data_IF_961195949140
#
_entry.id   IF_961195949140
#
_cell.length_a   1.000
_cell.length_b   1.000
_cell.length_c   1.000
_cell.angle_alpha   90.00
_cell.angle_beta   90.00
_cell.angle_gamma   90.00
#
_symmetry.space_group_name_H-M   'P 1'
#
loop_
_entity.id
_entity.type
_entity.pdbx_description
1 polymer ?
#
# COMPACT_ATOMS: atom_id res chain seq x y z
N UNK A 1 -14.83 17.56 8.97
CA UNK A 1 -16.35 17.14 7.48
C UNK A 1 -17.54 18.43 8.06
N UNK A 2 -18.26 18.50 9.24
CA UNK A 2 -19.12 19.23 9.61
C UNK A 2 -18.90 20.75 9.09
N UNK A 3 -18.06 21.11 9.35
CA UNK A 3 -17.54 22.42 8.20
C UNK A 3 -17.25 22.68 6.91
N UNK A 4 -16.85 21.29 6.16
CA UNK A 4 -17.25 20.88 5.07
C UNK A 4 -18.89 21.14 4.38
N UNK A 5 -19.43 20.69 5.66
CA UNK A 5 -21.35 20.54 4.94
C UNK A 5 -21.71 21.92 5.56
N UNK A 6 -21.25 22.54 6.57
CA UNK A 6 -21.63 24.12 6.54
C UNK A 6 -21.18 25.16 5.46
N UNK A 7 -20.07 24.66 4.76
CA UNK A 7 -19.59 25.68 3.71
C UNK A 7 -20.17 25.41 2.78
N UNK A 8 -20.83 24.22 2.49
CA UNK A 8 -21.61 23.95 1.38
C UNK A 8 -22.93 24.68 1.52
N UNK A 9 -23.54 25.13 2.50
CA UNK A 9 -25.06 25.49 2.38
C UNK A 9 -24.62 27.08 2.70
N UNK A 10 -23.47 27.84 3.28
CA UNK A 10 -23.18 28.93 2.94
C UNK A 10 -22.78 29.57 1.77
N UNK A 11 -22.57 28.58 0.95
CA UNK A 11 -21.84 29.08 -0.66
C UNK A 11 -23.49 28.86 -1.86
N UNK A 12 -24.80 27.99 -0.81
CA UNK A 12 -25.93 28.32 -1.13
C UNK A 12 -27.24 29.62 -0.59
N UNK A 13 -26.76 29.65 0.61
CA UNK A 13 -27.85 30.37 1.31
C UNK A 13 -26.94 31.57 2.14
N UNK A 14 -27.86 32.08 2.82
CA UNK A 14 -26.94 33.18 3.62
C UNK A 14 -27.35 32.75 5.17
N UNK A 15 -26.23 31.93 5.94
CA UNK A 15 -26.17 31.64 7.56
C UNK A 15 -26.52 32.79 8.43
N UNK A 16 -27.52 31.41 9.33
CA UNK A 16 -27.82 32.55 10.31
C UNK A 16 -26.20 32.91 11.24
N UNK A 17 -26.53 34.55 12.07
CA UNK A 17 -25.52 34.92 12.19
C UNK A 17 -24.93 33.84 13.71
N UNK A 18 -25.78 33.10 14.18
CA UNK A 18 -24.64 32.28 15.73
C UNK A 18 -24.46 30.93 14.75
N UNK A 19 -24.65 30.97 13.49
CA UNK A 19 -24.08 29.54 13.61
C UNK A 19 -22.87 30.13 12.07
N UNK A 20 -22.90 31.39 12.04
CA UNK A 20 -21.86 31.72 11.61
C UNK A 20 -20.60 32.57 12.14
N UNK A 21 -20.65 32.22 13.46
CA UNK A 21 -19.95 32.67 14.07
C UNK A 21 -19.24 31.57 14.51
N UNK A 22 -19.84 30.43 15.00
CA UNK A 22 -19.13 29.44 15.71
C UNK A 22 -18.87 28.73 14.71
N UNK A 23 -19.34 28.54 12.90
CA UNK A 23 -18.62 28.12 11.87
C UNK A 23 -17.29 28.47 11.92
N UNK A 24 -16.81 30.46 12.34
CA UNK A 24 -15.29 31.16 11.99
C UNK A 24 -15.02 30.48 13.17
N UNK A 25 -15.31 30.43 14.18
CA UNK A 25 -14.24 29.93 15.61
C UNK A 25 -14.25 28.33 15.20
N UNK A 26 -14.45 27.50 14.65
CA UNK A 26 -14.38 26.29 14.39
C UNK A 26 -13.04 26.14 13.06
N UNK A 27 -13.33 27.05 12.28
CA UNK A 27 -12.14 27.21 11.59
C UNK A 27 -10.65 27.11 12.21
N UNK A 28 -10.76 28.40 12.57
CA UNK A 28 -10.00 29.16 13.46
C UNK A 28 -8.97 28.20 14.65
N UNK A 29 -10.17 26.91 15.16
CA UNK A 29 -9.59 26.52 16.02
C UNK A 29 -8.99 25.22 15.13
N UNK A 30 -9.25 24.59 14.47
CA UNK A 30 -9.02 23.64 12.97
C UNK A 30 -7.33 24.52 13.08
N UNK A 31 -7.10 25.41 12.40
CA UNK A 31 -5.51 26.17 12.05
C UNK A 31 -4.48 25.84 13.28
N UNK A 32 -5.26 25.95 13.98
CA UNK A 32 -4.37 25.55 15.34
C UNK A 32 -4.29 24.31 15.73
N UNK A 33 -4.50 23.47 15.37
CA UNK A 33 -4.18 22.18 15.48
C UNK A 33 -3.27 21.41 14.87
N UNK A 34 -2.89 22.36 13.25
CA UNK A 34 -1.52 22.04 12.87
C UNK A 34 0.03 21.75 13.64
N UNK A 35 0.52 20.66 13.29
CA UNK A 35 1.46 20.04 14.52
C UNK A 35 2.31 20.73 13.59
N UNK A 36 3.76 20.69 14.35
CA UNK A 36 5.31 21.73 13.61
C UNK A 36 5.41 20.19 12.17
N UNK A 37 5.27 19.20 12.41
CA UNK A 37 5.23 18.63 10.97
C UNK A 37 4.55 18.97 9.60
N UNK A 38 3.36 19.48 10.38
CA UNK A 38 2.71 19.92 8.87
C UNK A 38 1.39 19.30 8.86
N UNK A 39 1.45 18.03 9.71
CA UNK A 39 -0.14 16.92 10.50
C UNK A 39 -1.40 17.62 10.99
N UNK A 40 -2.55 17.27 10.94
CA UNK A 40 -3.28 17.50 11.54
C UNK A 40 -3.91 16.01 12.65
N UNK A 41 -2.45 15.27 12.90
CA UNK A 41 -2.60 14.13 13.83
C UNK A 41 -2.00 13.10 13.09
N UNK A 42 -3.00 12.80 12.24
CA UNK A 42 -2.79 11.57 11.11
C UNK A 42 -3.01 11.45 10.09
N UNK A 43 -2.62 11.09 8.86
CA UNK A 43 -2.97 11.27 7.37
C UNK A 43 -4.52 11.39 6.83
N UNK A 44 -5.27 10.64 7.57
CA UNK A 44 -6.70 10.71 7.24
C UNK A 44 -7.54 12.39 7.82
N UNK A 45 -6.48 12.40 9.01
CA UNK A 45 -7.17 13.60 9.85
C UNK A 45 -6.92 14.79 8.85
N UNK A 46 -5.58 14.56 8.90
CA UNK A 46 -4.94 15.41 8.25
C UNK A 46 -5.84 16.00 6.51
N UNK A 47 -6.08 15.11 5.63
CA UNK A 47 -6.91 15.07 4.88
C UNK A 47 -8.14 15.82 4.86
N UNK A 48 -8.78 15.21 6.10
CA UNK A 48 -10.55 15.91 6.30
C UNK A 48 -10.00 17.22 6.60
N UNK A 49 -9.21 17.62 7.64
CA UNK A 49 -9.57 19.11 8.21
C UNK A 49 -9.03 20.12 6.87
N UNK A 50 -7.96 19.54 6.35
CA UNK A 50 -7.16 20.06 4.62
C UNK A 50 -8.54 20.07 4.07
N UNK A 51 -9.17 19.43 3.46
CA UNK A 51 -10.60 19.91 2.81
C UNK A 51 -11.40 20.46 3.55
N UNK A 52 -11.79 21.09 4.49
CA UNK A 52 -12.28 21.83 5.38
C UNK A 52 -12.00 22.90 5.36
N UNK A 53 -11.01 23.62 5.15
CA UNK A 53 -10.10 24.58 5.06
C UNK A 53 -10.68 25.03 4.04
N UNK A 54 -9.67 24.08 2.39
CA UNK A 54 -10.12 24.59 1.60
C UNK A 54 -11.36 24.55 1.30
N UNK A 55 -12.67 23.77 1.31
CA UNK A 55 -13.72 24.19 1.34
C UNK A 55 -14.43 25.77 2.04
N UNK A 56 -13.58 26.44 3.03
CA UNK A 56 -13.83 27.47 3.89
C UNK A 56 -13.18 28.52 3.42
N UNK A 57 -12.68 28.57 1.93
CA UNK A 57 -11.63 29.42 1.42
C UNK A 57 -10.35 29.89 2.12
N UNK A 58 -10.01 29.09 2.55
CA UNK A 58 -8.94 28.95 3.56
C UNK A 58 -7.34 28.86 2.79
N UNK A 59 -7.09 28.68 1.66
CA UNK A 59 -6.18 28.05 0.75
C UNK A 59 -4.52 28.73 0.89
N UNK A 60 -5.24 30.65 0.99
CA UNK A 60 -4.33 31.12 1.14
C UNK A 60 -4.40 32.34 2.53
N UNK A 61 -4.42 31.23 3.32
CA UNK A 61 -4.42 32.41 4.90
C UNK A 61 -3.10 31.91 5.24
N UNK A 62 -2.65 33.00 6.19
CA UNK A 62 -1.12 32.91 6.72
C UNK A 62 -0.81 31.83 7.93
N UNK A 63 -2.07 32.02 8.74
CA UNK A 63 -2.37 31.32 9.76
C UNK A 63 -1.93 29.77 9.66
N UNK A 64 -2.20 29.43 8.68
CA UNK A 64 -2.31 27.75 8.30
C UNK A 64 -0.82 27.34 7.26
N UNK A 65 -0.03 26.36 7.46
CA UNK A 65 0.92 26.34 6.47
C UNK A 65 0.56 25.01 5.76
N UNK A 66 -0.31 25.67 4.40
CA UNK A 66 -0.61 24.35 3.62
C UNK A 66 0.83 23.35 2.65
N UNK A 67 1.84 24.40 2.63
CA UNK A 67 2.91 23.84 2.42
C UNK A 67 3.50 22.36 3.03
N UNK A 68 3.45 22.76 4.48
CA UNK A 68 3.71 21.71 5.07
C UNK A 68 2.99 20.44 4.94
N UNK A 69 1.67 21.21 5.50
CA UNK A 69 0.68 20.09 5.19
C UNK A 69 0.72 19.13 3.67
N UNK A 70 1.08 19.61 2.82
CA UNK A 70 1.34 19.34 1.50
C UNK A 70 2.35 18.21 1.54
N UNK A 71 3.79 18.62 2.12
CA UNK A 71 4.41 18.22 2.28
C UNK A 71 4.15 16.75 2.92
N UNK A 72 3.89 16.65 3.89
CA UNK A 72 3.04 15.96 4.99
C UNK A 72 2.63 14.69 4.47
N UNK A 73 1.47 15.29 3.59
CA UNK A 73 0.04 14.18 2.53
C UNK A 73 1.37 13.77 1.65
N UNK A 74 2.19 14.33 1.18
CA UNK A 74 2.70 13.82 -0.20
C UNK A 74 3.64 12.67 0.57
N UNK A 75 4.30 12.63 1.54
CA UNK A 75 5.34 11.69 1.94
C UNK A 75 4.51 10.57 2.74
N UNK A 76 3.39 10.56 3.20
CA UNK A 76 2.04 9.62 3.49
C UNK A 76 1.61 8.65 2.23
N UNK A 77 1.71 9.39 1.55
CA UNK A 77 1.40 8.68 0.21
C UNK A 77 2.23 7.86 -0.83
N UNK A 78 3.61 8.51 -0.12
CA UNK A 78 4.77 7.94 -0.95
C UNK A 78 5.24 6.84 -0.18
N UNK A 79 4.67 6.02 1.02
CA UNK A 79 4.81 5.25 1.89
C UNK A 79 5.00 3.91 1.02
N UNK A 80 5.51 2.58 1.56
CA UNK A 80 5.64 1.31 0.69
C UNK A 80 3.99 0.49 0.72
N UNK A 81 3.32 1.14 1.81
CA UNK A 81 1.54 0.76 2.13
C UNK A 81 1.07 1.60 2.17
N UNK A 82 0.47 2.43 0.78
CA UNK A 82 -0.28 3.16 0.35
C UNK A 82 -1.52 2.73 0.78
N UNK A 83 -2.16 3.44 1.94
CA UNK A 83 -3.62 3.10 2.03
C UNK A 83 -4.49 3.83 1.08
N UNK A 84 -5.73 3.29 0.90
CA UNK A 84 -6.49 3.60 -0.24
C UNK A 84 -7.41 4.65 0.67
N UNK A 85 -8.06 4.69 1.43
CA UNK A 85 -8.69 5.80 1.75
C UNK A 85 -7.89 6.60 2.30
N UNK A 86 -6.73 7.12 2.21
CA UNK A 86 -6.55 7.76 2.76
C UNK A 86 -5.44 8.80 1.47
N UNK A 87 -5.49 7.88 0.03
CA UNK A 87 -5.26 8.18 -1.14
C UNK A 87 -6.52 8.67 -1.25
N UNK A 88 -7.27 8.37 -1.41
CA UNK A 88 -9.44 9.11 -1.69
C UNK A 88 -9.22 10.14 -1.20
N UNK A 89 -8.72 10.39 0.00
CA UNK A 89 -9.10 11.47 1.00
C UNK A 89 -8.37 12.64 0.52
N UNK A 90 -6.61 12.17 -0.04
CA UNK A 90 -5.40 13.24 0.27
C UNK A 90 -5.89 13.61 -1.61
N UNK A 91 -5.73 12.52 -2.60
CA UNK A 91 -5.78 12.86 -3.91
C UNK A 91 -6.70 14.55 -4.18
N UNK A 92 -7.55 14.37 -3.88
CA UNK A 92 -8.15 16.23 -4.23
C UNK A 92 -8.11 17.15 -3.91
N UNK A 93 -7.07 17.12 -2.49
CA UNK A 93 -6.32 17.83 -1.82
C UNK A 93 -5.01 18.37 -2.69
N UNK A 94 -4.74 17.34 -3.26
CA UNK A 94 -3.03 17.39 -4.31
C UNK A 94 -3.37 18.63 -5.66
N UNK A 95 -4.89 17.92 -5.86
CA UNK A 95 -5.34 19.15 -7.45
C UNK A 95 -6.20 20.48 -6.61
N UNK A 96 -5.99 20.80 -5.01
CA UNK A 96 -6.47 22.17 -5.13
C UNK A 96 -8.10 22.12 -5.02
N UNK A 97 -8.23 21.01 -4.24
CA UNK A 97 -9.71 20.32 -4.23
C UNK A 97 -10.40 19.82 -3.19
N UNK A 98 -11.64 19.88 -2.90
CA UNK A 98 -12.39 18.87 -2.13
C UNK A 98 -13.32 18.57 -2.68
N UNK A 99 -14.19 17.77 -1.47
CA UNK A 99 -15.32 17.28 -1.65
C UNK A 99 -16.70 18.09 -1.71
N UNK A 100 -16.57 19.30 -1.41
CA UNK A 100 -17.37 20.83 -2.13
C UNK A 100 -17.26 20.32 -3.36
N UNK A 101 -16.36 20.69 -4.22
CA UNK A 101 -16.18 20.59 -5.48
C UNK A 101 -16.79 19.67 -6.34
N UNK A 102 -17.21 18.44 -5.93
CA UNK A 102 -17.99 17.75 -6.78
C UNK A 102 -19.22 18.40 -7.18
N UNK A 103 -20.14 18.92 -6.86
CA UNK A 103 -20.82 19.67 -7.28
C UNK A 103 -20.99 20.57 -8.32
N UNK A 104 -19.36 20.94 -8.72
CA UNK A 104 -19.33 21.88 -9.94
C UNK A 104 -18.35 20.91 -11.26
N UNK A 105 -17.65 19.67 -10.60
CA UNK A 105 -17.69 18.97 -11.82
C UNK A 105 -18.23 18.63 -12.90
N UNK A 106 -17.19 19.77 -14.06
CA UNK A 106 -18.15 19.06 -15.60
C UNK A 106 -17.73 18.24 -16.06
N UNK A 107 -18.74 16.85 -16.17
CA UNK A 107 -18.65 15.50 -16.46
C UNK A 107 -18.70 15.41 -17.87
N UNK A 108 -18.74 16.46 -19.00
CA UNK A 108 -19.14 16.29 -20.07
C UNK A 108 -17.67 16.90 -20.83
N UNK A 109 -16.44 17.36 -19.73
CA UNK A 109 -15.21 18.04 -19.90
C UNK A 109 -14.58 16.39 -20.19
N UNK A 110 -14.03 16.24 -21.28
CA UNK A 110 -12.95 15.05 -21.73
C UNK A 110 -11.97 15.24 -20.44
N UNK A 111 -12.09 13.98 -19.32
CA UNK A 111 -10.80 14.15 -18.61
C UNK A 111 -9.14 14.20 -19.26
N UNK A 112 -9.41 13.75 -20.75
CA UNK A 112 -8.20 12.91 -21.45
C UNK A 112 -7.73 14.23 -22.00
N UNK A 113 -8.45 15.92 -22.20
CA UNK A 113 -7.69 16.84 -23.00
C UNK A 113 -6.76 17.21 -22.40
N UNK A 114 -6.47 17.53 -20.98
CA UNK A 114 -5.21 17.61 -20.02
C UNK A 114 -4.64 16.68 -19.26
N UNK A 115 -5.12 15.39 -19.30
CA UNK A 115 -4.73 14.15 -18.79
C UNK A 115 -3.82 14.05 -20.07
N UNK A 116 -3.19 14.10 -21.20
CA UNK A 116 -2.30 13.46 -21.83
C UNK A 116 -0.67 13.42 -21.24
N UNK A 117 -0.42 14.72 -20.63
CA UNK A 117 0.78 14.64 -20.05
C UNK A 117 0.85 13.62 -18.95
N UNK A 118 0.02 13.55 -18.20
CA UNK A 118 -0.60 13.01 -16.70
C UNK A 118 -0.59 11.79 -17.23
N UNK A 119 -1.13 10.90 -18.37
CA UNK A 119 -1.01 9.42 -18.35
C UNK A 119 0.14 9.18 -18.60
N UNK A 120 0.53 9.87 -19.74
CA UNK A 120 1.95 9.35 -20.12
C UNK A 120 2.58 9.35 -19.63
N UNK A 121 3.05 10.68 -18.29
CA UNK A 121 4.09 10.00 -16.88
C UNK A 121 3.49 9.19 -16.10
N UNK A 122 2.05 8.39 -16.23
CA UNK A 122 1.61 7.31 -15.63
C UNK A 122 1.79 6.20 -16.42
N UNK A 123 1.95 6.22 -17.23
CA UNK A 123 2.69 5.09 -18.11
C UNK A 123 4.12 4.92 -18.47
N UNK A 124 4.62 6.05 -18.08
CA UNK A 124 5.99 6.25 -17.65
C UNK A 124 6.50 5.79 -16.09
N UNK A 125 5.26 6.00 -15.38
CA UNK A 125 5.82 5.26 -14.06
C UNK A 125 5.16 3.68 -13.98
N UNK A 126 5.42 2.69 -15.01
CA UNK A 126 5.69 1.40 -14.84
C UNK A 126 7.27 1.44 -14.00
N UNK A 127 7.08 1.33 -12.42
CA UNK A 127 7.77 1.06 -11.77
C UNK A 127 8.62 -0.03 -12.50
N UNK A 128 9.93 -0.16 -12.51
CA UNK A 128 10.48 -1.20 -13.27
C UNK A 128 10.61 -2.58 -13.24
N UNK A 129 9.83 -3.27 -13.81
CA UNK A 129 9.15 -4.35 -13.52
C UNK A 129 9.90 -5.31 -13.83
N UNK A 130 10.51 -6.36 -12.82
CA UNK A 130 10.98 -6.75 -12.92
C UNK A 130 10.73 -8.58 -13.08
N UNK A 131 11.56 -9.58 -13.77
CA UNK A 131 10.93 -10.82 -13.90
C UNK A 131 11.43 -11.92 -12.28
N UNK A 132 10.31 -12.84 -11.73
CA UNK A 132 11.08 -13.56 -11.51
C UNK A 132 10.32 -14.67 -11.20
N UNK A 133 10.77 -15.71 -10.89
CA UNK A 133 10.59 -17.38 -11.38
C UNK A 133 10.44 -17.90 -10.18
N UNK A 134 8.50 -17.67 -9.86
CA UNK A 134 8.38 -18.47 -8.81
C UNK A 134 8.05 -19.92 -8.84
N UNK A 135 9.05 -21.03 -8.04
CA UNK A 135 8.91 -21.71 -8.19
C UNK A 135 8.36 -22.77 -6.91
N UNK A 136 7.63 -24.05 -7.24
CA UNK A 136 6.97 -24.31 -5.91
C UNK A 136 7.83 -25.77 -5.91
N UNK A 137 8.21 -26.34 -5.07
CA UNK A 137 8.86 -27.79 -4.56
C UNK A 137 7.91 -28.48 -3.94
N UNK A 138 7.66 -29.55 -4.37
CA UNK A 138 6.70 -30.60 -3.17
C UNK A 138 6.92 -31.86 -3.42
N UNK A 139 7.06 -32.31 -2.11
CA UNK A 139 7.94 -33.59 -1.85
C UNK A 139 9.28 -33.60 -1.43
N UNK A 140 9.56 -35.11 -1.00
CA UNK A 140 10.87 -35.23 -0.64
C UNK A 140 11.63 -36.01 -1.65
N UNK A 141 11.32 -37.32 -2.39
CA UNK A 141 12.13 -38.16 -3.14
C UNK A 141 11.25 -37.69 -4.33
N UNK A 142 12.15 -37.23 -5.43
CA UNK A 142 11.91 -36.47 -6.92
C UNK A 142 10.18 -35.15 -6.70
N UNK A 143 10.75 -34.03 -6.19
CA UNK A 143 9.46 -33.16 -5.77
C UNK A 143 8.82 -32.75 -6.76
N UNK A 144 7.36 -32.94 -7.11
CA UNK A 144 6.75 -32.26 -8.18
C UNK A 144 7.39 -30.65 -8.22
N UNK A 145 7.78 -30.24 -9.06
CA UNK A 145 7.99 -28.75 -9.85
C UNK A 145 7.10 -28.23 -10.34
N UNK A 146 6.67 -27.08 -9.85
CA UNK A 146 6.00 -26.25 -11.01
C UNK A 146 5.98 -24.30 -10.96
N UNK A 147 6.90 -24.08 -12.04
CA UNK A 147 7.18 -22.76 -11.83
C UNK A 147 6.25 -21.96 -12.57
N UNK A 148 6.47 -20.83 -12.47
CA UNK A 148 5.30 -19.59 -13.31
C UNK A 148 6.50 -18.34 -13.33
N UNK A 149 6.86 -17.51 -14.38
CA UNK A 149 7.34 -16.44 -14.44
C UNK A 149 6.64 -15.60 -13.72
N UNK A 150 6.59 -14.55 -13.42
CA UNK A 150 6.26 -13.31 -12.74
C UNK A 150 6.78 -12.04 -13.27
N UNK A 151 5.77 -11.00 -13.06
CA UNK A 151 6.26 -9.59 -13.52
C UNK A 151 5.80 -8.86 -12.60
N UNK A 152 6.72 -8.36 -11.98
CA UNK A 152 6.54 -7.72 -10.37
C UNK A 152 7.53 -6.39 -10.14
N UNK A 153 6.84 -5.40 -9.54
CA UNK A 153 7.91 -4.04 -9.57
C UNK A 153 9.14 -4.48 -8.65
N UNK A 154 9.71 -3.26 -8.82
CA UNK A 154 11.27 -3.13 -8.11
C UNK A 154 11.16 -3.24 -7.14
N UNK A 155 11.63 -4.24 -5.93
CA UNK A 155 11.61 -4.20 -4.64
C UNK A 155 10.30 -4.72 -3.65
N UNK A 156 9.22 -5.79 -4.71
CA UNK A 156 8.28 -6.25 -4.31
C UNK A 156 8.65 -7.26 -3.04
N UNK A 157 7.83 -7.62 -1.96
CA UNK A 157 8.01 -8.60 -1.00
C UNK A 157 7.88 -9.66 -1.01
N UNK A 158 8.26 -11.43 -0.89
CA UNK A 158 7.63 -12.19 -1.02
C UNK A 158 6.36 -12.77 -1.18
N UNK A 159 5.52 -12.31 -0.14
CA UNK A 159 4.10 -12.15 0.06
C UNK A 159 3.38 -11.46 -0.85
N UNK A 160 3.98 -10.37 -1.68
CA UNK A 160 2.81 -9.84 -3.14
C UNK A 160 3.47 -10.47 -4.13
N UNK A 161 4.51 -11.62 -4.09
CA UNK A 161 4.52 -12.29 -5.09
C UNK A 161 3.38 -13.60 -4.94
N UNK A 162 3.67 -14.23 -3.53
CA UNK A 162 2.48 -15.26 -3.84
C UNK A 162 1.25 -14.79 -3.65
N UNK A 163 0.83 -13.57 -3.31
CA UNK A 163 -0.36 -13.06 -3.97
C UNK A 163 -0.81 -13.08 -5.57
N UNK A 164 0.36 -12.54 -6.13
CA UNK A 164 -0.13 -12.65 -7.38
C UNK A 164 -0.11 -14.15 -8.15
N UNK A 165 0.63 -14.96 -7.54
CA UNK A 165 0.81 -16.05 -8.23
C UNK A 165 -0.37 -17.13 -8.07
N UNK A 166 -1.17 -16.72 -6.68
CA UNK A 166 -2.45 -17.26 -6.48
C UNK A 166 -3.66 -17.02 -7.57
N UNK A 167 -3.10 -15.74 -7.81
CA UNK A 167 -4.24 -15.21 -8.99
C UNK A 167 -4.06 -15.48 -10.23
N UNK A 168 -2.95 -15.95 -10.77
CA UNK A 168 -2.67 -16.34 -11.83
C UNK A 168 -2.78 -17.71 -12.31
N UNK A 169 -2.36 -18.61 -11.38
CA UNK A 169 -2.42 -20.41 -11.08
C UNK A 169 -3.40 -20.71 -9.87
N UNK A 170 -4.17 -21.21 -9.73
CA UNK A 170 -4.76 -21.93 -8.37
C UNK A 170 -3.97 -23.21 -7.72
N UNK A 171 -2.86 -23.34 -8.63
CA UNK A 171 -1.57 -24.54 -7.99
C UNK A 171 -1.03 -23.83 -6.87
N UNK A 172 -0.81 -22.58 -6.89
CA UNK A 172 -0.28 -21.84 -6.25
C UNK A 172 -1.11 -20.93 -5.09
N UNK A 173 -2.29 -21.09 -5.16
CA UNK A 173 -3.42 -21.15 -3.35
C UNK A 173 -2.74 -21.37 -2.15
N UNK A 174 -2.91 -20.69 -1.84
CA UNK A 174 -1.75 -20.58 -0.18
C UNK A 174 -3.23 -20.61 1.02
N UNK A 175 -2.83 -20.82 2.03
CA UNK A 175 -3.66 -20.53 3.42
C UNK A 175 -2.30 -19.84 4.15
N UNK A 176 -2.43 -18.91 4.93
CA UNK A 176 -2.06 -18.32 6.07
C UNK A 176 -2.59 -17.51 7.23
N UNK A 177 -2.44 -17.85 8.28
CA UNK A 177 -2.07 -17.17 10.07
C UNK A 177 -0.94 -15.71 9.56
N UNK A 178 -1.53 -14.96 11.05
CA UNK A 178 -0.56 -13.99 11.52
C UNK A 178 -0.47 -14.43 12.87
N UNK A 179 0.57 -14.94 12.80
CA UNK A 179 1.51 -14.92 14.23
C UNK A 179 2.97 -14.65 14.86
N UNK A 180 2.65 -14.12 15.77
CA UNK A 180 3.95 -13.27 16.54
C UNK A 180 4.34 -12.03 15.57
N UNK A 181 3.50 -11.26 14.85
CA UNK A 181 3.82 -10.37 14.12
C UNK A 181 4.40 -10.86 12.56
N UNK A 182 4.07 -12.09 11.85
CA UNK A 182 4.88 -12.80 11.35
C UNK A 182 3.83 -13.32 10.32
N UNK A 183 3.63 -13.60 9.11
CA UNK A 183 3.11 -14.37 8.50
C UNK A 183 3.04 -15.61 8.16
N UNK A 184 2.52 -16.96 8.49
CA UNK A 184 3.21 -17.82 8.91
C UNK A 184 1.68 -18.81 7.40
N UNK A 185 2.63 -19.23 6.52
CA UNK A 185 2.06 -20.01 5.95
C UNK A 185 1.71 -21.54 6.28
N UNK A 186 0.65 -22.07 6.21
CA UNK A 186 0.68 -23.58 6.63
C UNK A 186 0.42 -24.52 5.83
N UNK A 187 -0.33 -23.94 4.18
CA UNK A 187 -1.07 -24.62 3.46
C UNK A 187 -0.70 -23.91 2.14
N UNK A 188 -0.44 -24.56 0.50
CA UNK A 188 0.09 -24.36 -0.66
C UNK A 188 -0.53 -25.65 -1.29
N UNK A 189 -1.19 -25.13 -1.96
CA UNK A 189 -1.36 -26.31 -3.17
C UNK A 189 -2.70 -26.80 -2.72
N UNK A 190 -2.79 -26.99 -1.63
CA UNK A 190 -3.62 -27.89 -1.10
C UNK A 190 -2.75 -28.67 -0.06
N UNK A 191 -2.27 -28.76 0.04
CA UNK A 191 -0.58 -29.20 0.98
C UNK A 191 -0.46 -28.46 2.32
N UNK A 192 -0.77 -28.86 3.19
CA UNK A 192 -0.68 -28.70 4.78
C UNK A 192 0.93 -29.10 5.14
N UNK A 193 1.33 -27.76 6.23
CA UNK A 193 2.38 -28.53 6.65
C UNK A 193 1.88 -29.78 7.94
N UNK A 194 2.93 -30.64 8.67
CA UNK A 194 2.66 -31.78 9.02
C UNK A 194 3.85 -31.64 10.07
N UNK A 195 3.70 -31.14 10.96
CA UNK A 195 4.75 -30.98 12.41
C UNK A 195 4.87 -32.25 12.75
N UNK A 196 4.32 -33.24 12.66
CA UNK A 196 4.60 -34.78 13.40
C UNK A 196 5.34 -35.41 12.44
N UNK A 197 5.29 -34.95 11.23
CA UNK A 197 6.61 -35.10 10.22
C UNK A 197 7.49 -34.55 9.73
N UNK A 198 8.16 -33.97 10.67
CA UNK A 198 8.78 -32.35 10.21
C UNK A 198 8.02 -31.36 9.00
N UNK A 199 7.36 -31.54 8.49
CA UNK A 199 7.03 -31.07 7.09
C UNK A 199 6.66 -29.39 7.30
N UNK A 200 7.43 -28.68 6.54
CA UNK A 200 7.38 -26.94 6.55
C UNK A 200 7.19 -26.60 4.93
N UNK A 201 6.30 -25.60 4.80
CA UNK A 201 6.92 -24.61 3.76
C UNK A 201 7.95 -23.74 4.23
N UNK A 202 9.04 -23.55 3.55
CA UNK A 202 9.81 -23.04 3.79
C UNK A 202 10.22 -22.06 2.27
N UNK A 203 10.72 -20.95 3.04
CA UNK A 203 11.17 -19.60 1.72
C UNK A 203 12.45 -19.96 1.51
N UNK A 204 12.74 -19.64 0.28
CA UNK A 204 14.07 -19.91 -0.09
C UNK A 204 14.65 -18.81 -1.28
N UNK A 205 15.35 -17.90 -1.57
CA UNK A 205 15.76 -17.09 -2.28
C UNK A 205 17.05 -17.34 -2.68
N UNK A 206 17.17 -17.22 -4.17
CA UNK A 206 18.49 -17.03 -5.31
C UNK A 206 18.67 -16.60 -6.22
N UNK A 207 19.38 -16.82 -7.21
CA UNK A 207 19.90 -16.34 -8.67
C UNK A 207 19.51 -17.39 -9.33
N UNK A 208 18.84 -16.71 -10.33
CA UNK A 208 18.85 -17.73 -11.76
C UNK A 208 19.52 -18.16 -12.58
N UNK A 209 20.18 -19.54 -12.92
CA UNK A 209 21.28 -19.82 -13.45
C UNK A 209 22.51 -20.18 -12.75
N UNK A 210 22.58 -19.80 -11.16
CA UNK A 210 23.47 -19.38 -10.30
C UNK A 210 24.02 -20.93 -9.68
N UNK A 211 25.33 -21.18 -9.52
CA UNK A 211 25.84 -22.27 -8.57
C UNK A 211 25.83 -22.05 -7.80
N UNK A 212 25.17 -20.68 -6.51
CA UNK A 212 25.39 -20.35 -5.44
C UNK A 212 24.30 -21.22 -4.35
N UNK A 213 24.85 -21.13 -3.62
CA UNK A 213 23.33 -21.69 -2.35
C UNK A 213 22.35 -20.82 -2.16
N UNK A 214 20.91 -21.72 -1.95
CA UNK A 214 19.97 -20.86 -1.78
C UNK A 214 19.55 -20.40 -0.62
N UNK A 215 19.28 -19.52 -0.46
CA UNK A 215 19.37 -18.34 1.00
C UNK A 215 17.89 -18.93 2.03
N UNK A 216 17.96 -19.40 3.09
CA UNK A 216 16.38 -19.62 3.32
C UNK A 216 16.33 -18.30 4.65
N UNK A 217 15.08 -18.08 4.35
CA UNK A 217 14.78 -16.29 4.82
C UNK A 217 13.91 -16.93 5.86
N UNK A 218 14.28 -16.88 6.97
CA UNK A 218 14.02 -17.06 8.63
C UNK A 218 13.19 -15.61 9.02
N UNK A 219 13.23 -14.72 8.19
CA UNK A 219 12.69 -13.20 8.70
C UNK A 219 11.60 -13.06 8.09
N UNK A 220 9.97 -12.66 8.71
CA UNK A 220 8.87 -12.79 7.92
C UNK A 220 8.56 -11.32 7.41
N UNK A 221 9.62 -10.45 7.75
CA UNK A 221 9.51 -9.02 6.56
C UNK A 221 10.97 -9.54 6.28
N UNK A 222 10.91 -9.47 4.92
CA UNK A 222 12.05 -9.17 4.21
C UNK A 222 11.81 -8.08 2.94
N UNK A 223 11.45 -7.01 3.27
CA UNK A 223 11.64 -5.56 1.97
C UNK A 223 12.55 -6.41 1.06
N UNK A 224 12.61 -6.77 0.15
CA UNK A 224 13.42 -6.97 -1.05
C UNK A 224 14.06 -5.48 -1.60
N UNK A 225 15.29 -4.96 -1.63
CA UNK A 225 15.66 -3.85 -2.92
C UNK A 225 16.37 -5.52 -3.88
N UNK A 226 15.44 -5.48 -4.77
CA UNK A 226 15.64 -6.46 -6.18
C UNK A 226 16.07 -5.42 -7.31
N UNK A 227 17.58 -5.84 -7.76
CA UNK A 227 17.76 -5.62 -9.12
C UNK A 227 18.10 -6.45 -10.03
N UNK A 228 17.72 -7.77 -9.74
CA UNK A 228 17.66 -8.78 -10.75
C UNK A 228 17.91 -10.52 -10.13
N UNK A 229 17.05 -10.52 -9.51
CA UNK A 229 17.41 -12.01 -8.41
C UNK A 229 15.94 -12.85 -8.20
N UNK A 230 15.18 -13.81 -9.11
CA UNK A 230 14.68 -14.66 -8.58
C UNK A 230 14.26 -15.10 -7.13
N UNK A 231 13.36 -15.71 -7.30
CA UNK A 231 12.99 -16.03 -5.50
C UNK A 231 11.98 -17.41 -5.40
N UNK A 232 12.63 -18.60 -4.67
CA UNK A 232 12.15 -20.13 -5.33
C UNK A 232 12.01 -20.64 -3.85
N UNK A 233 10.19 -20.59 -3.52
CA UNK A 233 10.33 -21.28 -2.69
C UNK A 233 10.43 -22.75 -2.48
N UNK A 234 10.82 -23.51 -1.19
CA UNK A 234 10.80 -25.02 -1.25
C UNK A 234 10.04 -25.80 -0.46
N UNK A 235 9.81 -26.61 -0.27
CA UNK A 235 9.25 -27.44 0.80
C UNK A 235 10.13 -28.22 1.26
N UNK A 236 10.43 -28.54 2.25
CA UNK A 236 11.74 -29.32 3.13
C UNK A 236 10.74 -30.18 4.07
N UNK A 237 10.54 -31.46 3.93
CA UNK A 237 10.87 -32.36 5.29
C UNK A 237 11.85 -32.03 5.43
N UNK A 238 11.70 -31.79 7.11
CA UNK A 238 12.78 -31.96 7.92
C UNK A 238 12.80 -33.39 8.17
N UNK A 239 13.86 -33.89 7.81
CA UNK A 239 14.27 -35.74 8.17
C UNK A 239 15.04 -35.34 9.16
N UNK A 240 14.46 -36.02 10.22
CA UNK A 240 15.43 -36.32 11.39
C UNK A 240 16.41 -37.32 10.88
N UNK A 241 17.53 -36.48 10.97
CA UNK A 241 18.75 -37.31 11.16
C UNK A 241 19.33 -36.90 12.12
N UNK A 242 18.94 -37.81 13.27
CA UNK A 242 19.88 -38.51 14.09
C UNK A 242 20.63 -37.73 15.36
N UNK A 243 20.21 -37.76 16.34
CA UNK A 243 21.36 -37.24 17.39
C UNK A 243 22.56 -38.32 17.26
N UNK A 244 23.68 -37.29 16.98
CA UNK A 244 24.84 -38.46 17.16
C UNK A 244 25.35 -37.81 18.59
N UNK A 245 24.93 -38.35 19.63
CA UNK A 245 26.01 -38.99 20.58
C UNK A 245 26.73 -39.59 20.10
N UNK A 246 28.32 -39.10 20.05
CA UNK A 246 29.59 -39.78 20.37
C UNK A 246 30.41 -38.16 20.12
#
# INVERSE_FOLDING_TARGET
>A
MAVMAVSCEANRSVLRNTTFTLYEETIQHLKRLQAHDGSFGNVYTTALITQALFSSGQEHSRDWNLNSTIKYLIKELNSSSVDLLATYLAIPILNGKSLMDISYVNCSANPRKHGEDLLNKITEFEEPKIRVQYSLYIGDENPAVHTIPLRVPMNCTASQVMELADDEDPKYKYEWKMTTGKMYVYKIANVKNDPEAGKFWLLYVGVANSSEPLTHLTKGEAIFSYTTKPSFFYFRGISNHSQQSQ
#
